data_IF_446515383574
#
_entry.id   IF_446515383574
#
_cell.length_a   1.000
_cell.length_b   1.000
_cell.length_c   1.000
_cell.angle_alpha   90.00
_cell.angle_beta   90.00
_cell.angle_gamma   90.00
#
_symmetry.space_group_name_H-M   'P 1'
#
loop_
_entity.id
_entity.type
_entity.pdbx_description
1 polymer ?
#
# COMPACT_ATOMS: atom_id res chain seq x y z
N UNK A 1 10.47 -4.23 -2.87
CA UNK A 1 10.07 -3.04 -1.84
C UNK A 1 10.71 -2.65 -0.66
N UNK A 2 10.20 -1.62 0.36
CA UNK A 2 11.15 -0.85 1.17
C UNK A 2 9.91 -0.50 2.39
N UNK A 3 9.92 -1.69 3.86
CA UNK A 3 9.34 -1.05 4.83
C UNK A 3 9.08 0.25 4.95
N UNK A 4 7.66 0.80 5.64
CA UNK A 4 7.50 2.56 5.48
C UNK A 4 7.15 3.27 4.65
N UNK A 5 7.08 2.34 3.21
CA UNK A 5 6.54 2.63 2.06
C UNK A 5 4.78 2.66 2.31
N UNK A 6 4.22 3.85 1.90
CA UNK A 6 2.49 4.05 1.64
C UNK A 6 2.12 4.11 -0.10
N UNK A 7 1.21 2.63 0.01
CA UNK A 7 0.81 2.55 -1.28
C UNK A 7 -0.77 2.69 -1.32
N UNK A 8 -1.02 3.64 -2.37
CA UNK A 8 -2.80 4.11 -2.43
C UNK A 8 -2.99 3.31 -3.46
N UNK A 9 -4.33 2.61 -3.33
CA UNK A 9 -5.35 2.66 -4.78
C UNK A 9 -5.45 3.60 -5.73
N UNK A 10 -5.27 3.01 -6.77
CA UNK A 10 -5.31 3.66 -7.95
C UNK A 10 -6.75 3.62 -8.72
N UNK A 11 -8.06 4.39 -8.70
CA UNK A 11 -9.53 4.32 -9.10
C UNK A 11 -9.73 5.59 -9.02
N UNK A 12 -11.05 5.48 -10.11
CA UNK A 12 -11.38 6.49 -10.49
C UNK A 12 -12.29 6.96 -9.44
N UNK A 13 -12.72 6.23 -8.67
CA UNK A 13 -13.61 6.71 -7.22
C UNK A 13 -13.06 5.82 -5.91
N UNK A 14 -13.05 6.99 -4.63
CA UNK A 14 -13.42 6.73 -3.32
C UNK A 14 -12.98 6.47 -2.59
N UNK A 15 -11.30 5.47 -2.74
CA UNK A 15 -10.89 5.10 -1.68
C UNK A 15 -10.25 5.72 -0.49
N UNK A 16 -10.62 6.32 0.39
CA UNK A 16 -10.11 7.00 1.40
C UNK A 16 -8.88 6.67 2.08
N UNK A 17 -8.55 5.44 1.96
CA UNK A 17 -7.65 4.76 2.80
C UNK A 17 -6.07 4.51 1.89
N UNK A 18 -5.20 4.21 2.29
CA UNK A 18 -3.61 3.92 2.21
C UNK A 18 -3.35 2.76 2.82
N UNK A 19 -2.54 2.17 2.39
CA UNK A 19 -1.15 1.04 3.19
C UNK A 19 0.07 2.01 3.18
N UNK A 20 0.38 1.29 4.26
CA UNK A 20 1.72 1.23 4.99
C UNK A 20 2.14 0.12 4.83
N UNK A 21 3.69 -0.05 4.14
CA UNK A 21 4.07 -1.38 4.25
C UNK A 21 4.98 -1.45 5.51
N UNK A 22 4.76 -2.76 6.14
CA UNK A 22 5.42 -2.55 7.75
C UNK A 22 6.10 -4.27 7.82
N UNK A 23 6.12 -5.07 6.45
CA UNK A 23 6.80 -5.77 6.45
C UNK A 23 6.73 -6.46 4.86
N UNK A 24 8.45 -6.62 4.42
CA UNK A 24 8.26 -7.67 2.99
C UNK A 24 8.69 -8.62 3.21
N UNK A 25 8.24 -10.06 2.72
CA UNK A 25 8.28 -11.28 2.22
C UNK A 25 8.68 -11.47 1.26
N UNK A 26 10.30 -12.21 1.02
CA UNK A 26 10.25 -12.63 -0.15
C UNK A 26 9.50 -13.83 -0.36
N UNK A 27 9.87 -13.93 -2.34
CA UNK A 27 9.00 -15.23 -2.86
C UNK A 27 9.39 -16.39 -1.59
N UNK A 28 8.66 -18.07 -1.84
CA UNK A 28 8.97 -18.69 -1.24
C UNK A 28 8.13 -20.00 -1.82
N UNK A 29 8.13 -21.02 -1.38
CA UNK A 29 7.39 -22.01 -2.35
C UNK A 29 5.95 -22.25 -2.47
N UNK A 30 5.56 -21.48 -2.02
CA UNK A 30 3.87 -21.34 -2.34
C UNK A 30 3.59 -20.11 -3.35
N UNK A 31 4.23 -19.15 -3.24
CA UNK A 31 4.31 -17.68 -4.01
C UNK A 31 5.39 -17.41 -5.23
N UNK A 32 5.66 -17.86 -6.22
CA UNK A 32 7.10 -16.48 -7.02
C UNK A 32 7.37 -15.15 -7.10
N UNK A 33 6.22 -14.57 -6.33
CA UNK A 33 6.30 -12.91 -5.40
C UNK A 33 6.73 -12.78 -4.36
N UNK A 34 7.25 -11.58 -4.04
CA UNK A 34 7.19 -11.04 -2.98
C UNK A 34 5.19 -10.81 -1.92
N UNK A 35 5.78 -10.75 -0.92
CA UNK A 35 4.47 -10.54 -0.39
C UNK A 35 4.63 -9.65 0.60
N UNK A 36 3.46 -8.36 0.63
CA UNK A 36 3.90 -7.31 1.34
C UNK A 36 2.90 -7.13 2.51
N UNK A 37 3.38 -7.17 3.76
CA UNK A 37 2.42 -7.35 5.15
C UNK A 37 2.11 -5.47 5.24
N UNK A 38 0.48 -5.23 5.65
CA UNK A 38 0.43 -3.76 5.13
C UNK A 38 -0.67 -3.94 6.06
N UNK A 39 -0.29 -2.16 6.86
CA UNK A 39 -1.15 -1.47 7.78
C UNK A 39 -2.11 -1.15 6.95
N UNK A 40 -3.35 -0.45 7.31
CA UNK A 40 -4.55 0.27 6.72
C UNK A 40 -4.56 1.43 7.69
N UNK A 41 -4.21 2.90 6.71
CA UNK A 41 -4.21 4.11 7.36
C UNK A 41 -5.78 4.79 6.68
N UNK A 42 -6.41 5.84 7.15
CA UNK A 42 -7.18 6.69 6.55
C UNK A 42 -6.30 7.27 5.63
N UNK A 43 -6.88 8.42 4.62
CA UNK A 43 -6.53 9.66 4.06
C UNK A 43 -7.23 10.75 4.08
N UNK A 44 -6.68 12.01 4.50
CA UNK A 44 -6.85 13.13 4.56
C UNK A 44 -7.00 13.61 2.95
N UNK A 45 -7.72 15.03 2.72
CA UNK A 45 -8.30 15.46 1.54
C UNK A 45 -6.62 16.05 0.94
N UNK A 46 -5.82 16.23 1.58
CA UNK A 46 -4.77 16.40 0.30
C UNK A 46 -3.91 14.95 0.05
N UNK A 47 -4.24 13.45 0.45
CA UNK A 47 -4.15 12.52 -0.02
C UNK A 47 -2.98 11.79 1.13
N UNK A 48 -2.83 12.42 2.15
CA UNK A 48 -1.73 11.93 3.61
C UNK A 48 -2.58 11.09 4.31
N UNK A 49 -1.24 10.09 4.27
CA UNK A 49 -2.08 8.77 5.61
C UNK A 49 -2.33 9.79 6.74
N UNK A 50 -3.42 9.14 7.39
CA UNK A 50 -3.75 9.80 9.04
C UNK A 50 -4.34 8.48 9.30
N UNK A 51 -4.36 8.28 11.14
CA UNK A 51 -4.76 7.53 11.96
C UNK A 51 -6.77 7.93 11.73
N UNK A 52 -7.44 7.19 11.03
CA UNK A 52 -8.81 6.91 11.20
C UNK A 52 -9.37 6.37 12.28
N UNK A 53 -8.71 5.45 13.43
CA UNK A 53 -9.31 4.89 13.81
C UNK A 53 -9.65 3.36 13.32
N UNK A 54 -9.26 3.02 12.12
CA UNK A 54 -9.76 1.78 11.73
C UNK A 54 -8.22 1.63 11.23
N UNK A 55 -7.09 1.22 12.25
CA UNK A 55 -6.17 0.59 12.02
C UNK A 55 -6.42 -1.05 12.18
N UNK A 56 -6.05 -1.76 11.14
CA UNK A 56 -6.18 -3.07 10.84
C UNK A 56 -4.82 -3.25 9.95
N UNK A 57 -4.26 -4.39 11.25
CA UNK A 57 -2.72 -5.23 10.86
C UNK A 57 -3.33 -6.17 10.52
N UNK A 58 -2.61 -6.82 9.04
CA UNK A 58 -2.96 -7.94 8.41
C UNK A 58 -3.43 -7.95 7.13
N UNK A 59 -3.57 -7.07 6.57
CA UNK A 59 -3.44 -6.60 4.83
C UNK A 59 -2.12 -7.72 4.30
N UNK A 60 -2.79 -8.34 3.25
CA UNK A 60 -0.94 -8.97 2.52
C UNK A 60 -1.63 -8.80 1.08
N UNK A 61 -0.64 -7.84 0.49
CA UNK A 61 -0.54 -7.99 -0.49
C UNK A 61 0.42 -8.35 -1.66
N UNK A 62 0.18 -9.48 -2.73
CA UNK A 62 1.21 -10.65 -3.02
C UNK A 62 1.09 -10.74 -4.32
N UNK A 63 1.55 -11.38 -5.21
CA UNK A 63 1.49 -11.21 -6.86
C UNK A 63 1.45 -10.14 -7.01
N UNK A 64 1.75 -8.82 -6.84
CA UNK A 64 2.19 -7.63 -7.60
C UNK A 64 3.02 -7.55 -8.14
N UNK A 65 2.44 -6.91 -9.85
CA UNK A 65 3.49 -6.93 -10.86
C UNK A 65 3.73 -5.57 -10.99
N UNK A 66 5.15 -4.59 -11.11
CA UNK A 66 4.98 -3.17 -10.97
C UNK A 66 4.69 -3.40 -12.99
N UNK A 67 3.96 -2.01 -13.36
CA UNK A 67 3.45 -2.25 -14.89
C UNK A 67 3.75 -0.46 -15.12
N UNK A 68 3.86 0.40 -14.39
CA UNK A 68 4.33 1.39 -14.56
C UNK A 68 5.31 2.12 -13.29
N UNK A 69 6.12 3.07 -13.46
CA UNK A 69 6.79 3.27 -12.13
C UNK A 69 6.51 3.64 -11.13
N UNK A 70 6.50 3.15 -10.14
CA UNK A 70 6.06 3.08 -8.65
C UNK A 70 4.16 2.58 -8.62
N UNK A 71 4.04 2.02 -9.78
CA UNK A 71 2.90 1.25 -9.71
C UNK A 71 2.94 0.25 -9.82
N UNK A 72 1.54 -0.73 -9.16
CA UNK A 72 1.34 -1.84 -8.95
C UNK A 72 0.20 -2.55 -10.06
N UNK A 73 0.13 -3.64 -10.07
CA UNK A 73 -1.24 -4.16 -10.33
C UNK A 73 -1.40 -5.32 -9.63
N UNK A 74 -2.32 -5.27 -8.67
CA UNK A 74 -2.55 -6.90 -8.08
C UNK A 74 -3.16 -7.86 -8.90
N UNK A 75 -2.52 -9.19 -9.37
CA UNK A 75 -3.01 -9.93 -10.10
C UNK A 75 -3.94 -11.14 -9.29
N UNK A 76 -4.30 -11.19 -8.57
CA UNK A 76 -5.24 -12.03 -7.03
C UNK A 76 -6.70 -11.33 -7.83
N UNK A 77 -6.97 -10.13 -7.47
CA UNK A 77 -7.84 -9.80 -6.78
C UNK A 77 -8.43 -8.79 -8.46
N UNK A 78 -7.82 -9.81 -10.05
CA UNK A 78 -8.78 -9.24 -10.36
C UNK A 78 -9.96 -9.92 -11.22
N UNK A 79 -10.68 -11.09 -10.09
CA UNK A 79 -11.14 -12.37 -10.40
C UNK A 79 -12.36 -11.77 -9.09
N UNK A 80 -12.03 -10.89 -7.82
CA UNK A 80 -12.93 -10.52 -7.26
C UNK A 80 -13.57 -9.24 -7.02
N UNK A 81 -14.48 -8.86 -7.91
CA UNK A 81 -14.85 -7.13 -8.01
C UNK A 81 -14.76 -6.90 -6.53
N UNK A 82 -14.24 -7.06 -5.44
CA UNK A 82 -14.36 -6.13 -3.86
C UNK A 82 -13.18 -5.24 -3.53
N UNK A 83 -11.56 -5.25 -4.84
CA UNK A 83 -9.97 -4.86 -4.17
C UNK A 83 -9.92 -3.79 -5.22
N UNK A 84 -8.91 -2.80 -5.14
CA UNK A 84 -8.23 -2.31 -6.10
C UNK A 84 -7.47 -2.61 -6.70
N UNK A 85 -7.84 -2.97 -8.11
CA UNK A 85 -6.79 -3.54 -8.66
C UNK A 85 -5.17 -2.88 -8.98
N UNK A 86 -5.04 -1.62 -8.58
CA UNK A 86 -3.91 -1.13 -8.53
C UNK A 86 -3.84 -0.40 -7.77
N UNK A 87 -2.21 -0.37 -7.67
CA UNK A 87 -1.31 0.42 -5.68
C UNK A 87 -0.17 1.86 -6.98
N UNK A 88 -0.27 2.27 -6.51
CA UNK A 88 0.62 3.81 -6.29
C UNK A 88 1.36 3.99 -5.19
N UNK A 89 2.79 4.19 -5.53
CA UNK A 89 3.24 4.69 -4.31
C UNK A 89 3.16 6.12 -4.23
N UNK A 90 2.70 6.67 -2.80
CA UNK A 90 2.94 7.88 -2.40
C UNK A 90 3.78 8.48 -1.82
N UNK A 91 4.58 9.78 -2.30
CA UNK A 91 5.61 9.81 -1.37
C UNK A 91 4.29 10.94 -0.15
N UNK A 92 5.19 10.46 0.53
CA UNK A 92 5.21 11.30 1.72
C UNK A 92 5.51 12.52 2.02
N UNK A 93 4.77 13.92 1.35
CA UNK A 93 5.38 15.28 1.24
C UNK A 93 5.83 15.30 2.97
N UNK A 94 6.93 15.84 3.07
CA UNK A 94 7.79 16.06 3.99
C UNK A 94 7.14 16.68 5.30
N UNK A 95 6.94 15.39 6.16
CA UNK A 95 5.81 15.99 7.30
C UNK A 95 6.41 17.32 7.82
N UNK A 96 6.35 18.77 8.44
CA UNK A 96 6.62 19.04 9.07
C UNK A 96 6.54 18.93 10.63
N UNK A 97 7.21 18.06 11.23
CA UNK A 97 7.32 17.74 12.22
C UNK A 97 7.89 16.53 12.69
N UNK A 98 8.26 15.46 11.93
CA UNK A 98 9.27 14.31 11.66
C UNK A 98 10.81 14.67 11.89
N UNK A 99 11.22 15.10 12.92
CA UNK A 99 12.67 14.89 12.78
C UNK A 99 13.24 13.83 12.75
N UNK A 100 14.72 14.12 11.56
CA UNK A 100 15.26 12.95 11.43
C UNK A 100 16.18 12.35 12.79
N UNK A 101 15.91 11.18 13.13
CA UNK A 101 16.07 10.78 14.02
C UNK A 101 17.96 10.21 13.58
N UNK A 102 19.11 10.73 14.11
CA UNK A 102 20.48 10.58 13.77
C UNK A 102 20.59 9.62 14.83
#
# INVERSE_FOLDING_TARGET
>A
MTPGTFLRPVSRTGFSYCFEVIRVWPPHEWTDSETWQCRRWGVDRQGRPVDDGREGHGYSLSGLTEVAPSVWRDLRDAAADEGPTYWRRIQQADQPGQLPLF
#
